data_IF_854333371626
#
_entry.id   IF_854333371626
#
_cell.length_a   1.000
_cell.length_b   1.000
_cell.length_c   1.000
_cell.angle_alpha   90.00
_cell.angle_beta   90.00
_cell.angle_gamma   90.00
#
_symmetry.space_group_name_H-M   'P 1'
#
loop_
_entity.id
_entity.type
_entity.pdbx_description
1 polymer ?
#
# COMPACT_ATOMS: atom_id res chain seq x y z
N UNK A 1 14.19 8.47 -1.47
CA UNK A 1 14.62 7.83 -2.69
C UNK A 1 15.09 8.45 -4.18
N UNK A 2 15.70 9.11 -4.67
CA UNK A 2 15.99 9.35 -6.56
C UNK A 2 15.37 8.78 -7.58
N UNK A 3 14.30 8.73 -8.42
CA UNK A 3 13.99 7.78 -9.25
C UNK A 3 15.13 6.78 -10.51
N UNK A 4 16.38 7.89 -10.42
CA UNK A 4 17.54 7.39 -11.01
C UNK A 4 18.21 5.98 -10.15
N UNK A 5 17.64 5.81 -9.19
CA UNK A 5 18.64 4.37 -8.00
C UNK A 5 17.58 3.41 -8.17
N UNK A 6 16.68 3.52 -8.83
CA UNK A 6 15.42 2.09 -8.71
C UNK A 6 16.12 1.41 -9.36
N UNK A 7 15.93 -0.53 -9.13
CA UNK A 7 16.58 -1.16 -10.07
C UNK A 7 15.40 -2.16 -10.33
N UNK A 8 15.63 -2.62 -11.55
CA UNK A 8 14.60 -4.06 -11.78
C UNK A 8 13.89 -4.62 -10.89
N UNK A 9 15.33 -5.42 -9.97
CA UNK A 9 15.63 -6.37 -9.01
C UNK A 9 16.57 -5.87 -7.79
N UNK A 10 16.30 -6.94 -6.76
CA UNK A 10 16.89 -6.13 -5.61
C UNK A 10 16.29 -7.03 -4.52
N UNK A 11 17.07 -6.58 -2.78
CA UNK A 11 16.47 -7.23 -1.80
C UNK A 11 15.23 -6.12 -1.04
N UNK A 12 14.64 -5.46 -1.82
CA UNK A 12 14.19 -4.34 -0.89
C UNK A 12 13.14 -3.36 -1.95
N UNK A 13 11.82 -3.46 -1.39
CA UNK A 13 11.04 -2.49 -2.55
C UNK A 13 11.07 -1.31 -2.48
N UNK A 14 10.90 -0.72 -3.05
CA UNK A 14 10.64 1.34 -4.08
C UNK A 14 9.25 1.24 -3.86
N UNK A 15 8.75 1.55 -3.45
CA UNK A 15 7.29 2.20 -3.47
C UNK A 15 7.08 3.59 -4.09
N UNK A 16 6.60 3.66 -5.56
CA UNK A 16 6.20 4.89 -6.24
C UNK A 16 3.98 4.73 -6.18
N UNK A 17 4.08 5.84 -7.26
CA UNK A 17 2.22 6.00 -7.14
C UNK A 17 1.64 5.18 -7.31
N UNK A 18 2.01 3.84 -8.42
CA UNK A 18 1.62 2.47 -8.92
C UNK A 18 1.94 1.48 -8.31
N UNK A 19 2.31 1.43 -6.59
CA UNK A 19 3.18 0.56 -5.50
C UNK A 19 4.15 0.30 -5.49
N UNK A 20 4.97 -1.04 -5.39
CA UNK A 20 6.33 -0.86 -5.65
C UNK A 20 6.33 -0.73 -7.36
N UNK A 21 7.27 0.08 -7.29
CA UNK A 21 8.06 0.77 -8.75
C UNK A 21 9.40 -0.26 -9.51
N UNK A 22 9.80 -0.67 -7.91
CA UNK A 22 11.47 -1.32 -8.42
C UNK A 22 11.81 -1.99 -7.10
N UNK A 23 13.01 -1.77 -7.39
CA UNK A 23 13.70 -2.56 -5.81
C UNK A 23 14.95 -1.63 -5.50
N UNK A 24 15.73 -1.91 -4.38
CA UNK A 24 16.92 -1.08 -3.85
C UNK A 24 17.66 -2.45 -2.69
N UNK A 25 19.32 -2.08 -2.96
CA UNK A 25 19.90 -3.06 -2.03
C UNK A 25 20.64 -2.06 -0.84
N UNK A 26 19.85 -0.78 -0.74
CA UNK A 26 20.22 0.44 0.35
C UNK A 26 18.66 0.92 0.69
N UNK A 27 18.21 -0.06 1.24
CA UNK A 27 16.73 1.10 1.59
C UNK A 27 16.57 2.15 2.80
N UNK A 28 15.92 3.06 2.66
CA UNK A 28 15.94 4.09 3.42
C UNK A 28 15.12 3.80 4.83
N UNK A 29 14.00 3.05 4.76
CA UNK A 29 13.35 2.96 5.80
C UNK A 29 13.68 1.65 6.40
N UNK A 30 13.83 1.80 7.87
CA UNK A 30 13.32 0.33 8.96
C UNK A 30 12.24 0.78 9.49
N UNK A 31 11.26 -0.86 9.37
CA UNK A 31 10.46 -0.72 9.99
C UNK A 31 9.00 -0.80 9.06
N UNK A 32 7.49 -0.63 9.88
CA UNK A 32 6.44 -1.03 9.17
C UNK A 32 5.84 0.77 9.37
N UNK A 33 4.99 1.14 8.36
CA UNK A 33 4.51 2.41 8.07
C UNK A 33 3.61 2.00 7.07
N UNK A 34 2.39 3.09 6.83
CA UNK A 34 1.54 3.72 5.85
C UNK A 34 1.95 4.38 4.82
N UNK A 35 1.79 4.12 3.70
CA UNK A 35 2.45 4.83 2.86
C UNK A 35 0.95 5.36 1.99
N UNK A 36 0.97 6.49 1.70
CA UNK A 36 -0.22 7.19 0.90
C UNK A 36 0.08 8.35 0.33
N UNK A 37 -0.73 8.03 -1.33
CA UNK A 37 0.16 9.20 -2.40
C UNK A 37 -0.63 10.62 -1.80
N UNK A 38 0.17 11.71 -1.87
CA UNK A 38 -0.34 13.04 -1.74
C UNK A 38 -0.32 13.63 -2.95
N UNK A 39 0.34 13.28 -4.38
CA UNK A 39 0.29 13.93 -5.27
C UNK A 39 -0.36 13.56 -6.45
N UNK A 40 -1.00 13.91 -7.64
CA UNK A 40 -1.23 13.09 -9.00
C UNK A 40 -2.80 12.44 -8.88
N UNK A 41 -2.88 12.27 -10.14
CA UNK A 41 -4.47 11.33 -10.20
C UNK A 41 -4.75 10.43 -9.13
N UNK A 42 -3.60 9.54 -8.80
CA UNK A 42 -3.75 8.47 -7.50
C UNK A 42 -3.99 9.00 -6.22
N UNK A 43 -3.87 10.13 -6.14
CA UNK A 43 -4.28 10.78 -4.37
C UNK A 43 -5.16 10.37 -3.69
N UNK A 44 -4.16 9.47 -2.17
CA UNK A 44 -5.06 8.93 -1.01
C UNK A 44 -5.13 7.72 -1.52
N UNK A 45 -4.56 6.60 -2.45
CA UNK A 45 -4.45 5.15 -2.69
C UNK A 45 -3.20 4.81 -1.51
N UNK A 46 -3.83 3.97 -1.00
CA UNK A 46 -2.63 3.98 0.51
C UNK A 46 -2.24 2.39 0.44
N UNK A 47 -0.98 2.09 0.48
CA UNK A 47 -0.26 1.13 1.09
C UNK A 47 0.08 0.76 2.25
N UNK A 48 0.55 -0.77 2.78
CA UNK A 48 1.47 -0.91 3.71
C UNK A 48 2.65 -1.32 3.58
N UNK A 49 3.89 -0.39 4.11
CA UNK A 49 4.50 -1.01 3.80
C UNK A 49 5.39 -1.96 4.88
N UNK A 50 6.46 -2.89 4.94
CA UNK A 50 7.04 -3.66 6.32
C UNK A 50 8.53 -3.85 5.79
N UNK A 51 9.08 -4.15 7.00
CA UNK A 51 10.38 -4.07 7.11
C UNK A 51 11.03 -3.04 6.43
N UNK A 52 12.52 -3.38 5.64
CA UNK A 52 12.77 -2.90 5.01
C UNK A 52 12.49 -2.03 3.26
N UNK A 53 12.47 -0.59 3.39
CA UNK A 53 11.63 -0.62 1.96
C UNK A 53 12.29 1.08 1.51
N UNK A 54 12.33 1.78 0.54
CA UNK A 54 12.55 3.16 0.03
C UNK A 54 11.22 3.51 -0.45
N UNK A 55 11.21 4.46 -0.15
CA UNK A 55 9.81 5.60 -1.05
C UNK A 55 9.97 6.74 -1.81
N UNK A 56 9.67 7.03 -2.97
CA UNK A 56 10.11 8.08 -3.37
C UNK A 56 9.01 9.36 -2.99
N UNK A 57 9.13 10.40 -3.44
CA UNK A 57 8.75 11.60 -2.74
C UNK A 57 7.29 12.16 -2.94
N UNK A 58 6.73 11.27 -3.51
CA UNK A 58 5.07 11.58 -3.99
C UNK A 58 4.57 10.82 -2.98
N UNK A 59 4.87 10.37 -1.64
CA UNK A 59 4.37 9.84 -0.77
C UNK A 59 4.31 10.12 0.54
N UNK A 60 3.31 10.77 1.27
CA UNK A 60 3.39 10.22 2.56
C UNK A 60 3.09 9.37 3.83
N UNK A 61 4.83 9.22 4.49
CA UNK A 61 4.94 8.03 5.53
C UNK A 61 4.11 8.13 6.51
N UNK A 62 3.48 7.22 7.12
CA UNK A 62 2.52 7.72 8.49
C UNK A 62 3.26 5.99 9.24
N UNK A 63 3.90 6.76 10.82
CA UNK A 63 3.85 5.83 11.90
C UNK A 63 2.71 5.56 12.69
N UNK A 64 2.74 4.60 13.63
CA UNK A 64 1.48 4.85 14.54
C UNK A 64 2.14 5.31 15.66
N UNK A 65 1.58 5.68 16.84
CA UNK A 65 1.89 6.13 17.86
C UNK A 65 1.78 5.47 18.87
N UNK A 66 2.61 5.16 20.06
CA UNK A 66 2.22 4.06 21.29
C UNK A 66 0.59 4.21 21.60
N UNK A 67 0.68 2.55 21.46
CA UNK A 67 -1.33 2.16 21.53
C UNK A 67 -1.83 2.66 21.04
N UNK A 68 -1.15 2.66 19.46
CA UNK A 68 -2.33 2.35 18.12
C UNK A 68 -1.69 1.23 16.90
N UNK A 69 -2.88 0.24 16.97
CA UNK A 69 -2.25 -0.69 15.61
C UNK A 69 -1.89 -0.02 14.00
N UNK A 70 -1.08 -0.31 14.00
CA UNK A 70 -0.49 0.34 12.66
C UNK A 70 -1.30 0.00 11.63
N UNK A 71 -1.69 -2.04 11.47
CA UNK A 71 -2.56 -2.42 10.67
C UNK A 71 -3.76 -1.76 11.10
N UNK A 72 -4.50 -1.71 12.04
CA UNK A 72 -5.84 -1.21 11.88
C UNK A 72 -5.99 -0.09 11.68
N UNK A 73 -4.82 0.90 11.90
CA UNK A 73 -4.84 2.38 10.92
C UNK A 73 -5.16 2.46 9.70
N UNK A 74 -4.21 1.63 9.03
CA UNK A 74 -3.79 1.02 7.49
C UNK A 74 -5.25 0.64 7.01
N UNK A 75 -6.21 -0.17 7.35
CA UNK A 75 -7.68 -0.61 7.02
C UNK A 75 -8.74 0.60 7.12
N UNK A 76 -8.38 1.40 8.45
CA UNK A 76 -9.39 2.81 8.33
C UNK A 76 -9.06 3.63 7.23
N UNK A 77 -7.68 3.76 7.34
CA UNK A 77 -7.30 4.61 5.86
C UNK A 77 -7.50 4.29 4.67
N UNK A 78 -7.91 3.17 4.80
CA UNK A 78 -7.89 2.85 2.79
C UNK A 78 -9.77 3.01 2.59
N UNK A 79 -10.66 3.12 3.86
CA UNK A 79 -11.97 3.69 3.74
C UNK A 79 -11.96 4.85 4.13
N UNK A 80 -11.12 5.47 4.33
CA UNK A 80 -11.20 7.03 4.45
C UNK A 80 -11.07 7.44 2.84
N UNK A 81 -12.37 8.50 3.39
CA UNK A 81 -12.57 10.13 2.23
C UNK A 81 -11.74 10.72 1.63
N UNK A 82 -10.41 10.37 0.89
CA UNK A 82 -9.43 11.65 1.17
C UNK A 82 -10.30 12.68 -0.09
N UNK A 83 -11.12 12.09 -0.94
CA UNK A 83 -11.24 12.96 -1.91
C UNK A 83 -11.88 14.62 -1.08
N UNK A 84 -12.30 14.13 0.14
CA UNK A 84 -12.77 15.76 0.82
C UNK A 84 -11.72 16.86 1.24
N UNK A 85 -10.77 16.39 0.94
CA UNK A 85 -8.82 16.65 1.50
C UNK A 85 -8.00 17.28 0.14
N UNK A 86 -8.73 16.78 -1.11
CA UNK A 86 -8.27 17.27 -2.59
C UNK A 86 -7.92 18.75 -2.60
N UNK A 87 -7.10 19.32 -3.19
CA UNK A 87 -6.88 20.26 -3.92
C UNK A 87 -6.03 20.43 -4.92
N UNK A 88 -6.02 21.45 -5.59
CA UNK A 88 -5.52 21.87 -6.83
C UNK A 88 -6.29 21.21 -8.17
N UNK A 89 -6.81 21.96 -9.31
CA UNK A 89 -7.36 21.61 -10.77
C UNK A 89 -6.50 20.79 -11.66
N UNK A 90 -5.75 21.04 -11.67
CA UNK A 90 -4.65 20.28 -12.74
C UNK A 90 -4.04 19.21 -12.09
N UNK A 91 -3.57 18.91 -11.17
CA UNK A 91 -2.82 18.20 -10.04
C UNK A 91 -3.50 18.18 -9.00
N UNK A 92 -4.13 16.59 -8.79
CA UNK A 92 -4.73 16.60 -7.30
C UNK A 92 -3.92 16.66 -5.95
N UNK A 93 -3.42 17.02 -5.24
CA UNK A 93 -2.99 17.25 -4.08
C UNK A 93 -3.64 17.11 -2.48
N UNK A 94 -3.11 16.28 -1.62
CA UNK A 94 -3.67 16.60 -0.62
C UNK A 94 -2.23 16.65 0.63
N UNK A 95 -2.71 17.32 1.60
CA UNK A 95 -1.69 17.12 2.41
C UNK A 95 -1.96 16.79 4.13
N UNK A 96 -0.95 16.45 4.79
CA UNK A 96 -0.87 15.87 6.31
C UNK A 96 -1.55 16.77 7.20
N UNK A 97 -1.30 17.80 7.00
CA UNK A 97 -2.33 19.17 7.70
C UNK A 97 -3.59 19.30 8.23
N UNK A 98 -4.35 18.72 6.53
CA UNK A 98 -5.62 19.02 6.81
C UNK A 98 -5.93 17.28 6.90
N UNK A 99 -6.05 16.45 6.19
CA UNK A 99 -6.55 15.29 6.79
C UNK A 99 -6.12 14.44 8.03
N UNK A 100 -4.72 14.81 8.35
CA UNK A 100 -4.07 14.25 10.00
C UNK A 100 -5.45 14.54 11.13
N UNK A 101 -5.99 15.81 10.86
CA UNK A 101 -6.91 16.25 11.72
C UNK A 101 -8.55 15.43 11.96
N UNK A 102 -8.54 14.53 10.92
CA UNK A 102 -9.92 13.65 10.51
C UNK A 102 -9.85 12.53 12.12
N UNK A 103 -11.12 12.62 12.33
CA UNK A 103 -11.39 11.55 13.84
C UNK A 103 -11.56 10.48 12.52
N UNK A 104 -11.02 9.32 13.21
CA UNK A 104 -11.40 7.56 12.47
C UNK A 104 -11.75 7.27 14.38
N UNK A 105 -12.33 6.42 14.15
CA UNK A 105 -13.22 5.74 14.98
C UNK A 105 -12.13 3.93 15.76
N UNK A 106 -11.45 4.40 17.17
CA UNK A 106 -10.46 3.80 17.71
C UNK A 106 -11.00 3.01 19.04
N UNK A 107 -11.27 1.55 18.73
CA UNK A 107 -11.42 0.81 20.40
C UNK A 107 -10.20 0.40 20.53
N UNK A 108 -9.95 -0.07 21.77
CA UNK A 108 -9.34 -0.79 22.55
C UNK A 108 -7.97 -1.42 21.78
N UNK A 109 -6.89 -1.27 22.16
CA UNK A 109 -5.43 -1.63 21.52
C UNK A 109 -6.21 -3.54 20.91
N UNK A 110 -6.14 -4.13 21.55
CA UNK A 110 -6.81 -5.39 21.74
C UNK A 110 -7.62 -5.41 21.25
N UNK A 111 -9.26 -4.85 20.57
CA UNK A 111 -10.12 -4.98 19.48
C UNK A 111 -9.40 -4.38 18.12
N UNK A 112 -8.46 -3.58 18.26
CA UNK A 112 -7.51 -2.87 16.77
C UNK A 112 -6.89 -4.28 16.31
N UNK A 113 -6.27 -4.60 17.06
CA UNK A 113 -5.05 -6.03 16.85
C UNK A 113 -6.40 -7.06 16.08
N UNK A 114 -7.59 -7.91 17.13
CA UNK A 114 -8.31 -8.76 16.38
C UNK A 114 -8.95 -8.24 15.31
N UNK A 115 -9.59 -6.54 14.94
CA UNK A 115 -10.18 -6.88 13.50
C UNK A 115 -8.88 -6.53 12.61
N UNK A 116 -7.55 -6.03 12.68
CA UNK A 116 -6.57 -6.19 11.87
C UNK A 116 -6.30 -7.66 11.23
N UNK A 117 -6.39 -8.53 12.52
CA UNK A 117 -5.96 -9.79 12.04
C UNK A 117 -6.76 -10.37 11.18
N UNK A 118 -8.25 -10.45 11.67
CA UNK A 118 -9.09 -10.74 10.93
C UNK A 118 -9.14 -10.19 9.35
N UNK A 119 -9.51 -8.72 9.15
CA UNK A 119 -9.01 -8.54 7.65
C UNK A 119 -7.86 -8.91 7.08
N UNK A 120 -6.63 -9.29 7.45
CA UNK A 120 -5.15 -9.84 6.97
C UNK A 120 -5.44 -10.83 6.91
N UNK A 121 -6.12 -11.61 7.31
CA UNK A 121 -6.67 -13.56 6.66
C UNK A 121 -7.66 -13.18 5.50
N UNK A 122 -8.25 -12.06 5.48
CA UNK A 122 -9.03 -12.13 4.69
C UNK A 122 -8.58 -11.37 3.48
N UNK A 123 -7.59 -10.48 3.11
CA UNK A 123 -6.49 -9.74 2.59
C UNK A 123 -6.04 -11.37 1.93
N UNK A 124 -4.98 -12.13 2.91
CA UNK A 124 -3.88 -13.29 2.27
C UNK A 124 -5.19 -14.18 1.41
N UNK A 125 -6.36 -14.56 2.13
CA UNK A 125 -7.18 -15.23 1.25
C UNK A 125 -7.33 -15.16 0.03
N UNK A 126 -7.51 -13.31 -0.64
CA UNK A 126 -7.83 -12.96 -1.77
C UNK A 126 -6.49 -13.53 -2.25
N UNK A 127 -5.50 -12.82 -2.00
CA UNK A 127 -4.15 -12.49 -2.87
C UNK A 127 -3.63 -14.16 -3.27
N UNK A 128 -4.10 -15.26 -2.43
CA UNK A 128 -3.89 -16.86 -2.74
C UNK A 128 -5.02 -16.55 -3.66
N UNK A 129 -6.11 -16.61 -3.73
CA UNK A 129 -7.25 -17.24 -4.58
C UNK A 129 -7.09 -16.68 -5.82
N UNK A 130 -6.48 -15.32 -5.80
CA UNK A 130 -6.18 -14.34 -7.05
C UNK A 130 -4.66 -14.89 -8.14
N UNK A 131 -3.57 -15.78 -7.38
CA UNK A 131 -2.61 -16.04 -7.51
C UNK A 131 -2.81 -17.49 -8.33
N UNK A 132 -4.10 -18.48 -7.34
CA UNK A 132 -4.45 -19.42 -8.16
C UNK A 132 -5.17 -19.45 -9.65
N UNK A 133 -5.74 -18.48 -9.40
CA UNK A 133 -6.94 -18.16 -11.08
C UNK A 133 -5.46 -17.94 -11.82
N UNK A 134 -4.67 -17.02 -11.59
CA UNK A 134 -3.34 -16.23 -12.62
C UNK A 134 -2.91 -17.77 -13.38
N UNK A 135 -2.83 -18.67 -12.37
CA UNK A 135 -2.09 -20.07 -12.94
C UNK A 135 -3.39 -20.96 -13.31
N UNK A 136 -4.00 -21.06 -13.45
CA UNK A 136 -5.25 -21.50 -14.24
C UNK A 136 -5.59 -21.09 -15.71
N UNK A 137 -5.27 -19.86 -15.72
CA UNK A 137 -5.53 -18.80 -16.82
C UNK A 137 -4.00 -19.47 -17.61
N UNK A 138 -2.94 -19.16 -16.66
CA UNK A 138 -1.80 -19.32 -17.86
C UNK A 138 -1.73 -21.38 -18.36
N UNK A 139 -2.78 -21.81 -17.36
CA UNK A 139 -2.79 -23.55 -17.70
C UNK A 139 -3.59 -23.69 -18.83
N UNK A 140 -4.75 -22.92 -18.94
CA UNK A 140 -5.60 -23.03 -19.74
C UNK A 140 -4.95 -22.48 -20.95
N UNK A 141 -4.37 -21.36 -20.78
CA UNK A 141 -3.40 -20.76 -22.36
C UNK A 141 -2.29 -22.17 -22.97
N UNK A 142 -1.80 -22.50 -22.23
CA UNK A 142 -0.98 -23.83 -22.69
C UNK A 142 -1.34 -24.61 -23.32
N UNK A 143 -2.61 -25.53 -22.58
CA UNK A 143 -3.80 -26.55 -23.00
C UNK A 143 -4.14 -26.20 -24.29
N UNK A 144 -4.88 -24.97 -24.57
CA UNK A 144 -5.31 -24.97 -26.15
C UNK A 144 -4.26 -24.59 -27.12
N UNK A 145 -2.60 -23.79 -26.15
CA UNK A 145 -1.72 -23.99 -27.52
C UNK A 145 -1.27 -25.12 -27.71
N UNK A 146 -1.22 -26.34 -26.77
CA UNK A 146 -0.78 -27.45 -27.21
C UNK A 146 -2.11 -28.39 -27.86
N UNK A 147 -2.91 -27.63 -27.96
CA UNK A 147 -4.35 -28.71 -28.70
C UNK A 147 -4.73 -28.42 -29.54
N UNK A 148 -4.51 -27.10 -30.28
CA UNK A 148 -4.96 -26.28 -31.60
C UNK A 148 -3.41 -26.09 -32.46
N UNK A 149 -2.38 -26.12 -32.22
CA UNK A 149 -0.96 -26.56 -33.04
C UNK A 149 -0.91 -27.64 -33.51
#
# INVERSE_FOLDING_TARGET
MQESSIQEAGDYPVYGATGVCGYTNAPEVDGDSILIIKDGASVGITYYASSKYSAIGTLNRLVAKRGYSLRYLYYCLKVFNFALYRTGLAIPHIYFRDYGKAKVWCPSLDEQQRIADALSKVELKIAIEKSLLEQLYSQKRFLLQAMFI
#
